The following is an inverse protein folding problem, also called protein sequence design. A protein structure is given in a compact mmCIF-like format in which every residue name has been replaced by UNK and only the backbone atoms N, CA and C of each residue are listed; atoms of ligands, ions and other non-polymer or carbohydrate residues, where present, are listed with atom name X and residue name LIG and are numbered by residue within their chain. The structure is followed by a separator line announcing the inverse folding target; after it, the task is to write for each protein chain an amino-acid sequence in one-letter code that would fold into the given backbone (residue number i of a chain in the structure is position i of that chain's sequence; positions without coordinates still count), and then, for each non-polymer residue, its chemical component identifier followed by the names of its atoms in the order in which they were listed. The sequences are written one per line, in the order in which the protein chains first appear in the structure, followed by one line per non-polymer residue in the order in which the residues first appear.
data_IF_098917897077
#
_entry.id   IF_098917897077
#
_cell.length_a   1.000
_cell.length_b   1.000
_cell.length_c   1.000
_cell.angle_alpha   90.00
_cell.angle_beta   90.00
_cell.angle_gamma   90.00
#
_symmetry.space_group_name_H-M   'P 1'
#
loop_
_entity.id
_entity.type
_entity.pdbx_description
1 polymer ?
#
# COMPACT_ATOMS: atom_id res chain seq x y z
N UNK A 1 3.92 -57.63 40.17
CA UNK A 1 4.09 -56.22 41.02
C UNK A 1 4.93 -55.10 40.58
N UNK A 2 4.32 -54.28 39.66
CA UNK A 2 5.45 -53.16 39.46
C UNK A 2 5.72 -52.28 39.76
N UNK A 3 6.80 -51.81 40.61
CA UNK A 3 6.58 -50.68 41.62
C UNK A 3 6.57 -49.15 40.78
N UNK A 4 5.68 -48.55 41.00
CA UNK A 4 5.51 -46.63 40.43
C UNK A 4 6.40 -46.36 41.31
N UNK A 5 7.60 -46.32 41.07
CA UNK A 5 8.65 -45.17 41.80
C UNK A 5 7.71 -43.59 41.76
N UNK A 6 8.20 -43.06 43.31
CA UNK A 6 7.39 -42.41 43.42
C UNK A 6 8.38 -41.03 42.40
N UNK A 7 8.02 -40.16 42.06
CA UNK A 7 8.44 -39.42 41.08
C UNK A 7 9.05 -38.41 42.55
N UNK A 8 10.52 -38.29 42.50
CA UNK A 8 11.04 -37.46 43.15
C UNK A 8 10.64 -35.77 43.07
N UNK A 9 9.74 -35.71 44.30
CA UNK A 9 8.92 -34.17 44.60
C UNK A 9 9.91 -32.81 43.69
N UNK A 10 11.05 -32.65 44.44
CA UNK A 10 12.35 -32.19 44.06
C UNK A 10 13.03 -32.00 42.90
N UNK A 11 13.01 -33.15 41.92
CA UNK A 11 13.38 -33.50 40.72
C UNK A 11 12.07 -32.14 39.69
N UNK A 12 10.83 -32.63 40.25
CA UNK A 12 9.37 -31.82 39.67
C UNK A 12 9.69 -30.38 39.50
N UNK A 13 9.72 -29.53 40.85
CA UNK A 13 10.29 -28.47 41.33
C UNK A 13 11.10 -27.76 40.93
N UNK A 14 12.67 -28.63 40.33
CA UNK A 14 13.83 -28.52 39.69
C UNK A 14 13.21 -27.94 37.96
N UNK A 15 12.46 -28.84 37.53
CA UNK A 15 11.76 -28.54 35.86
C UNK A 15 11.12 -27.41 36.05
N UNK A 16 9.97 -27.81 36.79
CA UNK A 16 9.42 -25.93 36.94
C UNK A 16 9.93 -24.51 36.80
N UNK A 17 11.32 -24.94 38.05
CA UNK A 17 11.68 -23.37 37.38
C UNK A 17 12.42 -23.80 36.86
N UNK A 18 12.86 -24.46 35.99
CA UNK A 18 13.72 -23.83 34.87
C UNK A 18 12.90 -23.75 33.27
N UNK A 19 11.59 -24.44 33.30
CA UNK A 19 10.54 -24.06 32.69
C UNK A 19 10.40 -22.33 32.95
N UNK A 20 10.31 -22.06 34.14
CA UNK A 20 9.39 -20.77 34.00
C UNK A 20 10.58 -19.99 33.86
N UNK A 21 11.79 -19.81 33.96
CA UNK A 21 13.20 -19.60 33.65
C UNK A 21 13.11 -19.26 31.62
N UNK A 22 13.18 -20.41 31.36
CA UNK A 22 13.20 -20.46 29.73
C UNK A 22 12.35 -19.53 29.12
N UNK A 23 10.75 -19.27 30.10
CA UNK A 23 9.75 -18.60 29.34
C UNK A 23 9.96 -17.31 29.56
N UNK A 24 10.65 -16.79 30.82
CA UNK A 24 11.16 -15.42 30.83
C UNK A 24 12.27 -15.09 29.68
N UNK A 25 13.83 -15.72 29.75
CA UNK A 25 13.97 -15.33 28.84
C UNK A 25 13.89 -15.36 27.30
N UNK A 26 12.40 -16.48 26.94
CA UNK A 26 11.71 -16.76 26.07
C UNK A 26 10.95 -15.25 25.83
N UNK A 27 10.34 -14.81 26.56
CA UNK A 27 9.36 -13.57 26.61
C UNK A 27 10.61 -12.12 26.96
N UNK A 28 11.16 -12.14 27.66
CA UNK A 28 12.54 -10.67 27.40
C UNK A 28 13.34 -10.83 26.17
N UNK A 29 13.44 -12.04 25.45
CA UNK A 29 14.02 -12.49 23.76
C UNK A 29 12.98 -11.92 22.54
N UNK A 30 11.50 -12.32 22.85
CA UNK A 30 10.67 -11.71 21.81
C UNK A 30 10.32 -10.54 22.12
N UNK A 31 10.34 -9.56 23.39
CA UNK A 31 10.29 -8.32 23.45
C UNK A 31 11.13 -7.66 23.16
N UNK A 32 12.81 -7.67 23.12
CA UNK A 32 13.35 -7.38 22.45
C UNK A 32 14.28 -7.53 20.69
N UNK A 33 13.21 -8.23 20.39
CA UNK A 33 13.18 -8.72 19.12
C UNK A 33 12.06 -7.34 17.97
N UNK A 34 10.59 -7.42 19.48
CA UNK A 34 9.61 -6.64 19.00
C UNK A 34 9.92 -5.06 18.63
N UNK A 35 11.09 -4.70 19.77
CA UNK A 35 11.56 -3.42 19.68
C UNK A 35 12.52 -3.22 18.82
N UNK A 36 13.69 -3.91 18.92
CA UNK A 36 14.56 -3.93 17.66
C UNK A 36 13.52 -3.74 15.87
N UNK A 37 12.65 -4.39 15.82
CA UNK A 37 11.99 -4.23 14.61
C UNK A 37 10.99 -3.19 14.75
N UNK A 38 10.27 -2.91 15.91
CA UNK A 38 9.46 -1.17 16.24
C UNK A 38 10.76 -0.05 15.20
N UNK A 39 11.75 -0.08 15.90
CA UNK A 39 13.09 1.21 15.81
C UNK A 39 13.12 0.81 14.29
N UNK A 40 13.40 -0.30 13.23
CA UNK A 40 13.49 0.53 12.16
C UNK A 40 12.67 0.18 11.37
N UNK A 41 11.25 -0.30 11.92
CA UNK A 41 10.09 0.66 10.90
C UNK A 41 9.61 2.05 11.25
N UNK A 42 10.42 2.42 12.46
CA UNK A 42 10.20 3.98 13.02
C UNK A 42 10.77 4.62 11.90
N UNK A 43 12.53 4.08 11.96
CA UNK A 43 13.39 4.31 10.79
C UNK A 43 12.49 4.34 9.22
N UNK A 44 12.19 3.42 8.90
CA UNK A 44 11.65 3.49 7.51
C UNK A 44 10.19 4.32 7.29
N UNK A 45 9.74 4.76 8.05
CA UNK A 45 8.36 5.49 7.98
C UNK A 45 9.29 7.44 8.41
N UNK A 46 9.79 7.40 8.67
CA UNK A 46 10.49 8.58 9.25
C UNK A 46 11.00 8.95 7.98
N UNK A 47 11.85 8.23 7.29
CA UNK A 47 12.49 8.43 5.59
C UNK A 47 11.72 8.49 4.69
N UNK A 48 10.09 7.88 4.76
CA UNK A 48 9.30 7.21 3.77
C UNK A 48 8.24 9.03 3.61
N UNK A 49 8.06 9.29 5.28
CA UNK A 49 7.43 10.92 5.60
C UNK A 49 8.64 12.00 5.13
N UNK A 50 9.79 11.81 4.99
CA UNK A 50 10.76 12.99 4.77
C UNK A 50 11.01 13.04 2.96
N UNK A 51 10.72 12.02 2.49
CA UNK A 51 10.30 11.77 0.94
C UNK A 51 8.90 12.37 0.55
N UNK A 52 7.87 13.00 1.50
CA UNK A 52 6.84 13.27 1.44
C UNK A 52 5.64 11.91 0.94
N UNK A 53 5.67 11.10 1.87
CA UNK A 53 5.17 9.79 2.06
C UNK A 53 3.76 9.97 2.64
N UNK A 54 2.50 10.20 2.41
CA UNK A 54 1.39 10.37 3.68
C UNK A 54 1.53 8.81 4.24
N UNK A 55 1.93 8.93 5.46
CA UNK A 55 1.61 7.71 6.37
C UNK A 55 1.11 7.47 7.30
N UNK A 56 0.05 6.82 7.31
CA UNK A 56 -0.87 6.60 8.94
C UNK A 56 -0.51 5.11 9.29
N UNK A 57 -0.53 5.94 10.73
CA UNK A 57 0.27 4.43 11.50
C UNK A 57 -0.62 4.48 13.27
N UNK A 58 -0.46 3.85 14.06
CA UNK A 58 -1.14 3.27 15.31
C UNK A 58 -0.71 4.98 16.13
N UNK A 59 -1.74 5.30 16.67
CA UNK A 59 -1.41 6.99 17.39
C UNK A 59 -0.52 6.39 18.44
N UNK A 60 0.56 7.61 18.37
CA UNK A 60 1.11 7.29 19.91
C UNK A 60 0.51 7.44 20.79
N UNK A 61 -0.16 6.49 21.88
CA UNK A 61 -0.82 6.80 23.15
C UNK A 61 -1.79 6.13 23.35
N UNK A 62 -2.55 5.58 21.94
CA UNK A 62 -3.85 4.94 22.57
C UNK A 62 -3.16 3.00 22.30
N UNK A 63 -3.91 2.67 23.00
CA UNK A 63 -4.19 1.19 23.08
C UNK A 63 -4.84 0.80 22.38
N UNK A 64 -4.28 0.95 20.91
CA UNK A 64 -5.20 -0.18 19.93
C UNK A 64 -5.52 -1.63 20.33
N UNK A 65 -6.42 -2.22 19.98
CA UNK A 65 -6.76 -3.61 19.98
C UNK A 65 -5.66 -4.58 19.53
N UNK A 66 -4.88 -4.09 18.36
CA UNK A 66 -4.06 -4.64 17.75
C UNK A 66 -3.15 -3.77 17.28
N UNK A 67 -1.80 -4.06 17.13
CA UNK A 67 -0.94 -3.05 16.06
C UNK A 67 -1.36 -3.22 14.77
N UNK A 68 -2.16 -2.07 14.64
CA UNK A 68 -2.57 -1.04 13.41
C UNK A 68 -1.21 -0.98 12.41
N UNK A 69 -1.15 -1.55 10.89
CA UNK A 69 0.20 -1.87 10.59
C UNK A 69 -0.08 -0.34 9.61
N UNK A 70 1.15 0.38 9.75
CA UNK A 70 1.34 1.45 8.92
C UNK A 70 1.18 1.67 7.62
N UNK A 71 0.22 2.57 6.94
CA UNK A 71 -0.38 2.43 5.46
C UNK A 71 -0.14 3.63 4.91
N UNK A 72 0.61 3.84 3.58
CA UNK A 72 0.79 4.47 3.05
C UNK A 72 -0.97 5.15 2.36
N UNK A 73 -0.68 5.91 2.25
CA UNK A 73 -2.07 6.99 1.88
C UNK A 73 -1.80 7.38 0.59
N UNK A 74 -2.16 6.91 -0.34
CA UNK A 74 -2.47 7.25 -1.56
C UNK A 74 -2.43 8.87 -1.87
N UNK A 75 -2.20 9.39 -3.28
CA UNK A 75 -2.44 10.97 -3.27
C UNK A 75 -3.89 11.72 -2.93
N UNK A 76 -4.80 10.70 -3.91
CA UNK A 76 -5.99 11.31 -3.46
C UNK A 76 -6.76 11.14 -2.19
N UNK A 77 -6.55 9.98 -1.49
CA UNK A 77 -6.87 9.79 -0.31
C UNK A 77 -6.20 10.97 0.69
N UNK A 78 -4.72 11.54 0.59
CA UNK A 78 -4.35 12.08 1.71
C UNK A 78 -4.74 13.57 1.01
N UNK A 79 -5.13 13.77 -0.41
CA UNK A 79 -5.77 15.28 -0.53
C UNK A 79 -6.84 15.34 0.07
N UNK A 80 -7.80 14.52 0.01
CA UNK A 80 -9.52 14.39 0.68
C UNK A 80 -9.32 14.19 2.06
N UNK A 81 -8.50 13.99 2.42
CA UNK A 81 -8.32 13.52 3.95
C UNK A 81 -8.15 15.04 4.57
N UNK A 82 -7.11 15.75 3.79
CA UNK A 82 -7.30 17.51 4.09
C UNK A 82 -8.03 17.98 3.41
N UNK A 83 -9.31 18.01 3.39
CA UNK A 83 -10.20 18.77 2.41
C UNK A 83 -9.79 19.62 1.15
N UNK A 84 -9.31 19.46 0.51
CA UNK A 84 -7.90 19.59 -0.82
C UNK A 84 -8.67 19.94 -1.91
N UNK A 85 -9.58 18.51 -2.10
CA UNK A 85 -10.54 18.23 -3.15
C UNK A 85 -12.03 17.67 -2.76
N UNK A 86 -13.41 17.63 -3.50
CA UNK A 86 -14.12 16.97 -3.02
C UNK A 86 -14.13 15.84 -3.30
N UNK A 87 -15.39 15.16 -3.14
CA UNK A 87 -15.93 13.98 -2.81
C UNK A 87 -15.66 13.09 -4.68
N UNK A 88 -16.72 14.15 -5.20
CA UNK A 88 -16.73 14.16 -6.65
C UNK A 88 -15.67 14.15 -7.49
N UNK A 89 -14.22 14.99 -7.26
CA UNK A 89 -13.48 15.03 -7.92
C UNK A 89 -12.53 14.02 -7.30
N UNK A 90 -12.33 13.25 -6.13
CA UNK A 90 -12.09 12.19 -5.73
C UNK A 90 -12.82 11.26 -7.06
N UNK A 91 -13.71 10.89 -6.72
CA UNK A 91 -14.19 9.97 -7.47
C UNK A 91 -13.25 9.49 -9.27
N UNK A 92 -13.78 11.35 -9.68
CA UNK A 92 -13.02 11.17 -10.50
C UNK A 92 -11.84 10.33 -11.28
N UNK A 93 -11.17 11.34 -10.25
CA UNK A 93 -9.92 10.82 -9.96
C UNK A 93 -9.85 8.99 -9.84
N UNK A 94 -10.62 8.46 -9.22
CA UNK A 94 -10.05 7.08 -9.00
C UNK A 94 -10.74 6.56 -10.03
N UNK A 95 -11.45 6.76 -10.75
CA UNK A 95 -12.44 6.24 -12.40
C UNK A 95 -10.77 6.22 -13.05
N UNK A 96 -10.11 7.86 -13.20
CA UNK A 96 -8.86 7.64 -13.65
C UNK A 96 -8.00 7.18 -13.82
N UNK A 97 -7.35 6.80 -12.04
CA UNK A 97 -6.39 6.29 -11.84
C UNK A 97 -6.52 4.70 -12.08
N UNK A 98 -8.03 3.97 -11.72
CA UNK A 98 -7.98 2.51 -12.33
C UNK A 98 -8.27 2.02 -13.65
N UNK A 99 -8.58 2.67 -14.44
CA UNK A 99 -8.19 2.83 -16.08
C UNK A 99 -6.62 3.17 -16.35
N UNK A 100 -5.99 4.01 -16.11
CA UNK A 100 -4.82 3.74 -16.42
C UNK A 100 -3.94 2.85 -15.46
N UNK A 101 -4.29 2.06 -14.45
CA UNK A 101 -3.10 1.20 -13.45
C UNK A 101 -3.70 0.18 -14.73
N UNK A 102 -5.07 -0.04 -15.13
CA UNK A 102 -5.03 -1.33 -15.70
C UNK A 102 -4.13 -1.14 -17.81
N UNK A 103 -4.15 0.03 -17.91
CA UNK A 103 -3.07 0.11 -19.12
C UNK A 103 -1.94 0.15 -18.83
N UNK A 104 -1.67 0.55 -17.69
CA UNK A 104 0.20 -0.07 -17.70
C UNK A 104 0.53 -1.28 -17.21
N UNK A 105 -0.51 -1.93 -16.83
CA UNK A 105 -0.28 -3.59 -16.47
C UNK A 105 -0.24 -4.25 -17.67
N UNK A 106 -0.78 -3.71 -18.64
CA UNK A 106 -0.46 -4.62 -19.96
C UNK A 106 0.86 -4.69 -20.55
N UNK A 107 1.50 -3.20 -20.21
CA UNK A 107 3.11 -2.84 -20.61
C UNK A 107 3.90 -4.26 -19.53
N UNK A 108 3.34 -4.78 -18.70
CA UNK A 108 4.44 -5.69 -17.84
C UNK A 108 3.34 -7.22 -18.41
N UNK A 109 4.41 -7.34 -19.52
CA UNK A 109 4.42 -8.69 -19.67
C UNK A 109 4.95 -9.51 -18.80
N UNK A 110 3.84 -10.48 -18.13
CA UNK A 110 4.08 -10.94 -16.91
C UNK A 110 4.95 -12.31 -16.86
N UNK A 111 6.54 -12.02 -16.69
CA UNK A 111 8.10 -12.83 -16.97
C UNK A 111 7.85 -14.48 -16.62
N UNK A 112 8.51 -15.34 -17.50
CA UNK A 112 7.58 -16.49 -17.87
C UNK A 112 8.96 -17.16 -16.12
N UNK A 113 9.71 -15.72 -16.03
CA UNK A 113 10.26 -16.23 -14.47
C UNK A 113 10.16 -15.55 -13.59
N UNK A 114 8.43 -15.28 -13.34
CA UNK A 114 7.70 -15.37 -12.35
C UNK A 114 7.64 -16.46 -11.40
N UNK A 115 8.77 -16.52 -10.87
CA UNK A 115 8.77 -17.45 -9.65
C UNK A 115 7.87 -18.08 -8.62
N UNK A 116 6.19 -18.43 -8.96
CA UNK A 116 5.37 -18.71 -8.80
C UNK A 116 5.98 -19.77 -7.57
N UNK A 117 5.64 -19.45 -6.34
CA UNK A 117 6.40 -20.06 -5.09
C UNK A 117 5.06 -20.80 -4.71
N UNK A 118 4.88 -22.49 -5.28
CA UNK A 118 3.64 -23.40 -5.30
C UNK A 118 2.55 -23.67 -6.41
N UNK A 119 3.52 -23.96 -7.56
CA UNK A 119 2.18 -24.79 -8.32
C UNK A 119 2.92 -25.20 -10.10
N UNK A 120 2.32 -26.24 -10.53
CA UNK A 120 2.55 -26.56 -11.94
C UNK A 120 2.47 -25.14 -12.50
N UNK A 121 2.66 -24.83 -13.70
CA UNK A 121 2.18 -23.87 -14.70
C UNK A 121 0.60 -24.16 -15.39
N UNK A 122 -0.13 -23.78 -15.24
CA UNK A 122 -1.49 -24.28 -15.67
C UNK A 122 -2.22 -22.81 -16.96
N UNK A 123 -1.57 -23.23 -17.95
CA UNK A 123 -2.02 -21.86 -19.18
C UNK A 123 -3.30 -21.34 -18.60
N UNK A 124 -3.44 -20.17 -18.84
CA UNK A 124 -4.93 -19.27 -18.83
C UNK A 124 -5.82 -19.91 -19.87
N UNK A 125 -7.15 -20.60 -19.96
CA UNK A 125 -8.39 -20.79 -20.64
C UNK A 125 -8.24 -19.10 -21.90
N UNK A 126 -8.31 -19.82 -22.95
CA UNK A 126 -8.50 -18.67 -24.15
C UNK A 126 -9.81 -17.60 -23.80
N UNK A 127 -10.40 -18.10 -23.01
CA UNK A 127 -11.55 -17.21 -22.83
C UNK A 127 -11.39 -15.76 -21.70
N UNK A 128 -10.45 -16.45 -20.86
CA UNK A 128 -10.00 -15.61 -19.55
C UNK A 128 -9.08 -14.24 -20.38
N UNK A 129 -8.08 -14.99 -21.93
CA UNK A 129 -7.17 -14.38 -21.99
C UNK A 129 -7.75 -13.22 -23.44
N UNK A 130 -8.31 -13.74 -23.74
CA UNK A 130 -9.69 -13.04 -24.79
C UNK A 130 -10.59 -11.70 -23.87
N UNK A 131 -10.97 -12.13 -22.66
CA UNK A 131 -12.02 -11.45 -21.87
C UNK A 131 -10.52 -10.21 -21.17
N UNK A 132 -9.63 -10.53 -20.86
CA UNK A 132 -8.59 -9.55 -20.62
C UNK A 132 -8.47 -8.55 -21.62
N UNK A 133 -8.12 -9.09 -22.50
CA UNK A 133 -7.59 -8.30 -24.28
C UNK A 133 -8.83 -7.05 -23.89
N UNK A 134 -10.07 -7.96 -24.60
CA UNK A 134 -11.65 -6.97 -24.21
C UNK A 134 -11.45 -5.70 -23.24
N UNK A 135 -11.15 -6.14 -21.96
CA UNK A 135 -11.36 -5.20 -20.90
C UNK A 135 -10.18 -4.12 -20.81
N UNK A 136 -8.71 -4.94 -21.61
CA UNK A 136 -7.98 -3.80 -21.78
C UNK A 136 -7.57 -2.84 -22.96
N UNK A 137 -8.31 -3.30 -23.77
CA UNK A 137 -8.58 -2.41 -24.82
C UNK A 137 -10.21 -1.00 -24.64
N UNK A 138 -11.23 -1.25 -23.72
CA UNK A 138 -12.13 -0.54 -23.26
C UNK A 138 -11.40 0.59 -22.33
N UNK A 139 -10.40 -0.44 -21.46
CA UNK A 139 -9.54 0.89 -20.70
C UNK A 139 -8.79 2.03 -21.75
N UNK A 140 -7.99 1.51 -22.59
CA UNK A 140 -7.01 2.25 -23.02
C UNK A 140 -8.14 3.55 -24.42
N UNK A 141 -9.44 3.25 -24.38
CA UNK A 141 -10.39 4.22 -25.45
C UNK A 141 -10.67 4.42 -24.27
N UNK A 142 -11.11 4.54 -22.92
CA UNK A 142 -11.54 5.15 -21.60
C UNK A 142 -10.63 6.28 -21.03
N UNK A 143 -8.93 5.65 -20.89
CA UNK A 143 -7.83 6.85 -21.08
C UNK A 143 -7.69 7.52 -22.20
N UNK A 144 -8.02 7.20 -23.00
CA UNK A 144 -7.87 8.49 -24.09
C UNK A 144 -8.62 9.13 -24.08
N UNK A 145 -10.25 9.08 -23.89
CA UNK A 145 -11.34 9.73 -23.46
C UNK A 145 -11.32 10.74 -22.51
N UNK A 146 -10.78 10.21 -21.45
CA UNK A 146 -10.48 10.87 -20.11
C UNK A 146 -9.08 11.82 -20.43
N UNK A 147 -8.34 11.81 -21.45
CA UNK A 147 -7.05 12.62 -21.75
C UNK A 147 -7.12 14.06 -22.69
N UNK A 148 -8.70 13.45 -23.72
CA UNK A 148 -9.40 14.35 -24.48
C UNK A 148 -9.80 15.16 -24.12
N UNK A 149 -10.76 15.08 -22.67
CA UNK A 149 -11.43 15.93 -21.91
C UNK A 149 -10.73 16.91 -21.47
N UNK A 150 -9.13 16.66 -21.10
CA UNK A 150 -8.87 17.51 -20.54
C UNK A 150 -7.62 18.34 -21.63
N UNK A 151 -8.57 18.29 -22.75
CA UNK A 151 -7.65 19.51 -24.04
C UNK A 151 -6.49 19.05 -24.08
N UNK A 152 -5.75 18.03 -23.88
CA UNK A 152 -4.23 17.62 -24.18
C UNK A 152 -3.59 18.77 -23.96
N UNK A 153 -3.78 18.86 -22.55
CA UNK A 153 -2.87 19.90 -21.77
C UNK A 153 -2.22 18.79 -20.99
N UNK A 154 -0.91 18.98 -21.99
CA UNK A 154 0.68 17.73 -20.86
C UNK A 154 0.35 17.65 -19.46
N UNK A 155 0.27 18.92 -18.75
CA UNK A 155 0.39 19.10 -17.40
C UNK A 155 -0.60 18.90 -16.74
N UNK A 156 -2.05 18.75 -17.28
CA UNK A 156 -3.09 18.00 -16.29
C UNK A 156 -2.85 16.82 -16.77
N UNK A 157 -2.88 16.18 -17.67
CA UNK A 157 -2.19 14.83 -17.95
C UNK A 157 -1.31 14.00 -16.96
N UNK A 158 -0.22 14.57 -17.14
CA UNK A 158 0.76 14.59 -16.35
C UNK A 158 0.82 14.80 -14.62
N UNK A 159 -0.21 15.42 -13.74
CA UNK A 159 -0.67 15.55 -12.66
C UNK A 159 -1.82 14.16 -12.40
N UNK A 160 -2.52 14.02 -13.15
CA UNK A 160 -3.33 13.09 -13.26
C UNK A 160 -2.93 11.47 -13.28
N UNK A 161 -1.88 11.60 -14.40
CA UNK A 161 -1.03 10.21 -14.45
C UNK A 161 -0.33 9.98 -13.16
N UNK A 162 0.50 11.03 -12.25
CA UNK A 162 1.15 10.92 -11.42
C UNK A 162 0.47 10.47 -9.79
N UNK A 163 -0.51 11.36 -9.66
CA UNK A 163 -1.55 11.28 -8.67
C UNK A 163 -2.20 10.36 -8.34
N UNK A 164 -3.26 10.40 -9.74
CA UNK A 164 -4.48 9.30 -9.68
C UNK A 164 -3.85 7.94 -10.05
N UNK A 165 -2.85 8.19 -10.86
CA UNK A 165 -2.88 6.99 -11.80
C UNK A 165 -1.15 5.90 -10.67
N UNK A 166 -0.60 6.61 -10.64
CA UNK A 166 1.43 6.38 -9.63
C UNK A 166 0.58 6.47 -8.28
N UNK A 167 -0.26 6.55 -8.24
CA UNK A 167 -0.12 7.06 -6.37
C UNK A 167 0.25 7.65 -5.26
N UNK A 168 1.03 8.73 -5.76
CA UNK A 168 1.96 9.44 -5.33
C UNK A 168 1.22 10.71 -5.08
N UNK A 169 1.68 11.04 -3.64
CA UNK A 169 1.50 12.08 -3.27
C UNK A 169 1.59 13.69 -4.03
N UNK A 170 1.46 14.90 -3.82
CA UNK A 170 1.69 15.80 -4.65
C UNK A 170 3.20 16.48 -4.21
N UNK A 171 3.65 15.69 -3.14
CA UNK A 171 4.95 16.50 -2.67
C UNK A 171 6.02 15.24 -3.22
N UNK A 172 5.63 13.76 -3.43
CA UNK A 172 6.17 12.97 -4.15
C UNK A 172 6.53 12.98 -5.54
N UNK A 173 5.37 13.41 -6.00
CA UNK A 173 5.53 13.53 -7.36
C UNK A 173 6.20 15.07 -7.52
N UNK A 174 6.21 16.02 -7.11
CA UNK A 174 6.52 17.45 -7.36
C UNK A 174 8.20 17.51 -6.67
N UNK A 175 8.73 16.34 -6.46
CA UNK A 175 10.19 16.25 -5.74
C UNK A 175 10.46 17.57 -4.00
N UNK A 176 8.90 18.21 -4.31
CA UNK A 176 9.52 19.68 -3.77
C UNK A 176 8.11 20.29 -2.97
N UNK A 177 8.40 21.94 -1.66
CA UNK A 177 7.01 21.58 -1.63
C UNK A 177 6.68 23.01 -2.35
N UNK A 178 6.97 23.73 -3.15
CA UNK A 178 6.91 24.69 -3.89
C UNK A 178 6.16 23.88 -5.12
N UNK A 179 6.67 23.16 -5.42
CA UNK A 179 6.59 22.72 -7.11
C UNK A 179 5.12 21.90 -6.57
N UNK A 180 4.80 21.16 -5.29
CA UNK A 180 3.91 20.22 -5.03
C UNK A 180 2.18 21.18 -4.98
N UNK A 181 2.72 22.72 -4.35
CA UNK A 181 1.79 23.80 -4.23
C UNK A 181 1.44 23.75 -6.05
N UNK A 182 1.94 23.81 -6.81
CA UNK A 182 1.35 24.18 -7.71
C UNK A 182 0.70 22.82 -8.66
N UNK A 183 1.50 21.91 -8.61
CA UNK A 183 0.74 20.19 -8.74
C UNK A 183 -0.25 20.48 -8.18
N UNK A 184 -1.02 20.48 -7.12
CA UNK A 184 -1.83 20.59 -6.38
C UNK A 184 -2.48 21.08 -6.89
N UNK A 185 -2.31 22.39 -7.78
CA UNK A 185 -3.82 23.45 -8.43
C UNK A 185 -3.81 23.12 -10.10
N UNK A 186 -3.15 22.51 -10.34
CA UNK A 186 -2.81 21.75 -11.56
C UNK A 186 -4.07 20.69 -11.42
N UNK A 187 -3.44 20.08 -10.40
CA UNK A 187 -4.66 18.69 -10.43
C UNK A 187 -6.25 18.89 -10.31
N UNK A 188 -6.50 20.15 -9.32
CA UNK A 188 -7.79 20.55 -8.94
C UNK A 188 -8.37 20.52 -10.30
N UNK A 189 -8.06 21.60 -10.95
CA UNK A 189 -8.32 21.95 -12.38
C UNK A 189 -8.54 21.00 -13.23
N UNK A 190 -7.95 19.82 -13.40
CA UNK A 190 -7.71 18.59 -14.04
C UNK A 190 -9.20 17.66 -13.56
N UNK A 191 -9.42 17.36 -12.36
CA UNK A 191 -9.89 16.60 -11.48
C UNK A 191 -11.69 17.38 -11.89
N UNK A 192 -11.97 18.62 -11.81
CA UNK A 192 -12.99 19.26 -12.13
C UNK A 192 -13.45 19.24 -13.09
N UNK A 193 -12.88 19.54 -14.24
CA UNK A 193 -12.89 19.05 -15.70
C UNK A 193 -13.52 17.45 -16.38
N UNK A 194 -12.85 16.79 -15.23
CA UNK A 194 -13.01 15.41 -15.12
C UNK A 194 -15.02 14.63 -14.60
N UNK A 195 -14.56 15.90 -13.73
CA UNK A 195 -16.07 15.60 -12.48
C UNK A 195 -17.38 16.26 -13.31
N UNK A 196 -16.83 17.27 -14.13
CA UNK A 196 -18.24 17.62 -14.52
C UNK A 196 -18.88 16.95 -15.95
N UNK A 197 -18.76 15.49 -16.13
CA UNK A 197 -19.02 14.73 -17.41
C UNK A 197 -19.27 13.32 -16.69
#
# INVERSE_FOLDING_TARGET
MRDRKAKDPTLKAQRAARNRLVRLEQQARARAESAAVADGVAETVALSRARGAAVVGPEPGRRAPRDTPYRRLNGLDWLAAKGRISEEAKAAGERYGWVYRRVKLEKSIPSTLDVRVRGPFVPPALEDVLAHGEATDAARRRLAEFRRRLSGHPDLVAACDAICGEEQTPREAAGGERDAGRLEAVLKVALELLAMS
#
